data_IF_583040393671
#
_entry.id   IF_583040393671
#
_cell.length_a   1.000
_cell.length_b   1.000
_cell.length_c   1.000
_cell.angle_alpha   90.00
_cell.angle_beta   90.00
_cell.angle_gamma   90.00
#
_symmetry.space_group_name_H-M   'P 1'
#
loop_
_entity.id
_entity.type
_entity.pdbx_description
1 polymer ?
#
# COMPACT_ATOMS: atom_id res chain seq x y z
N UNK A 1 25.63 2.50 15.25
CA UNK A 1 25.74 3.98 13.81
C UNK A 1 25.06 5.23 14.23
N UNK A 2 25.34 6.38 13.69
CA UNK A 2 24.38 7.36 14.33
C UNK A 2 23.09 7.39 13.25
N UNK A 3 22.02 8.16 13.76
CA UNK A 3 20.72 8.04 12.95
C UNK A 3 21.25 8.74 11.72
N UNK A 4 20.34 8.13 10.78
CA UNK A 4 20.00 9.03 9.51
C UNK A 4 19.03 9.71 9.29
N UNK A 5 19.42 11.38 9.19
CA UNK A 5 18.77 12.03 8.98
C UNK A 5 17.80 12.70 7.70
N UNK A 6 16.69 12.52 8.40
CA UNK A 6 15.71 12.44 7.19
C UNK A 6 14.70 13.94 7.14
N UNK A 7 14.55 13.71 5.93
CA UNK A 7 13.60 15.10 5.41
C UNK A 7 12.06 14.62 5.41
N UNK A 8 11.21 14.93 5.81
CA UNK A 8 9.86 14.62 5.32
C UNK A 8 8.53 15.66 4.94
N UNK A 9 8.79 15.14 3.19
CA UNK A 9 7.45 15.88 2.31
C UNK A 9 6.23 15.37 2.32
N UNK A 10 5.33 16.45 2.92
CA UNK A 10 3.47 16.20 2.53
C UNK A 10 3.19 15.43 3.92
N UNK A 11 4.11 15.54 5.19
CA UNK A 11 3.85 15.54 5.98
C UNK A 11 2.44 16.76 6.45
N UNK A 12 0.71 16.79 6.71
CA UNK A 12 0.30 17.65 6.75
C UNK A 12 -0.80 17.47 7.65
N UNK A 13 -1.59 18.59 8.44
CA UNK A 13 -2.40 18.47 9.40
C UNK A 13 -3.63 19.02 8.88
N UNK A 14 -3.83 19.02 7.26
CA UNK A 14 -4.82 19.38 6.91
C UNK A 14 -5.59 18.10 5.66
N UNK A 15 -4.03 17.40 5.41
CA UNK A 15 -4.10 16.53 4.48
C UNK A 15 -5.28 15.81 3.96
N UNK A 16 -6.06 15.96 2.84
CA UNK A 16 -7.30 15.23 2.77
C UNK A 16 -7.28 13.54 2.54
N UNK A 17 -5.68 13.14 2.71
CA UNK A 17 -5.54 11.75 2.84
C UNK A 17 -4.45 11.26 4.38
N UNK A 18 -4.77 10.56 4.88
CA UNK A 18 -3.49 10.33 6.05
C UNK A 18 -2.78 9.35 5.83
N UNK A 19 -2.19 8.76 4.84
CA UNK A 19 -0.93 7.68 4.69
C UNK A 19 0.75 8.54 4.94
N UNK A 20 0.64 9.77 5.34
CA UNK A 20 1.93 10.34 5.81
C UNK A 20 2.34 9.78 7.52
N UNK A 21 1.03 9.88 8.20
CA UNK A 21 0.59 9.76 9.30
C UNK A 21 0.89 8.64 9.71
N UNK A 22 -0.40 7.68 8.71
CA UNK A 22 -0.59 6.43 9.49
C UNK A 22 0.85 5.33 9.10
N UNK A 23 1.28 5.67 7.91
CA UNK A 23 2.18 4.80 7.29
C UNK A 23 3.46 4.46 7.56
N UNK A 24 3.99 6.25 7.91
CA UNK A 24 5.87 6.15 8.05
C UNK A 24 5.48 6.91 9.15
N UNK A 25 4.85 8.16 10.04
CA UNK A 25 5.17 8.52 11.28
C UNK A 25 4.99 7.85 12.38
N UNK A 26 4.21 6.57 12.65
CA UNK A 26 4.67 5.85 14.00
C UNK A 26 5.52 5.42 13.80
N UNK A 27 6.25 4.61 12.82
CA UNK A 27 7.33 3.78 12.83
C UNK A 27 8.40 4.69 13.61
N UNK A 28 8.10 5.99 12.28
CA UNK A 28 10.14 6.79 12.72
C UNK A 28 9.78 7.21 14.32
N UNK A 29 8.47 7.48 14.69
CA UNK A 29 8.58 7.65 16.32
C UNK A 29 8.72 7.01 17.45
N UNK A 30 8.42 5.53 16.20
CA UNK A 30 9.28 4.52 17.84
C UNK A 30 10.27 4.41 18.10
N UNK A 31 11.12 3.82 18.93
CA UNK A 31 12.17 3.59 19.61
C UNK A 31 13.16 2.90 18.83
N UNK A 32 12.44 1.86 17.84
CA UNK A 32 13.56 1.41 16.53
C UNK A 32 13.44 2.32 15.67
N UNK A 33 12.56 3.06 15.35
CA UNK A 33 12.77 3.80 14.23
C UNK A 33 13.57 5.18 14.83
N UNK A 34 13.60 5.56 15.71
CA UNK A 34 15.01 6.81 16.83
C UNK A 34 15.76 6.27 16.31
N UNK A 35 16.13 5.15 16.69
CA UNK A 35 16.99 4.48 16.56
C UNK A 35 18.15 4.39 15.32
N UNK A 36 17.50 4.45 14.18
CA UNK A 36 17.81 4.27 13.02
C UNK A 36 17.76 5.34 11.96
N UNK A 37 16.50 6.63 12.47
CA UNK A 37 16.07 7.87 12.04
C UNK A 37 16.04 9.02 12.99
N UNK A 38 16.02 9.96 12.12
CA UNK A 38 16.00 11.41 12.97
C UNK A 38 15.58 12.21 12.27
N UNK A 39 14.23 12.66 12.23
CA UNK A 39 13.24 13.63 11.23
C UNK A 39 14.54 14.85 11.46
N UNK A 40 14.70 15.95 11.01
CA UNK A 40 15.84 16.80 10.88
C UNK A 40 15.29 18.07 9.90
N UNK A 41 13.81 17.75 8.94
CA UNK A 41 13.03 18.56 8.05
C UNK A 41 11.91 18.33 7.89
N UNK A 42 10.89 19.61 7.59
CA UNK A 42 10.02 18.68 7.31
C UNK A 42 9.75 19.81 5.83
N UNK A 43 9.08 20.00 4.68
CA UNK A 43 8.91 20.55 3.49
C UNK A 43 7.18 19.92 3.39
N UNK A 44 6.65 21.53 3.32
CA UNK A 44 5.07 21.60 2.57
C UNK A 44 5.09 22.94 1.81
N UNK A 45 3.70 23.21 0.91
CA UNK A 45 3.66 23.94 0.43
C UNK A 45 4.19 25.31 0.56
N UNK A 46 4.06 25.74 2.32
CA UNK A 46 4.60 26.98 2.44
C UNK A 46 4.85 26.97 4.05
N UNK A 47 5.94 27.78 4.34
CA UNK A 47 6.26 27.23 5.59
C UNK A 47 5.29 27.23 6.47
N UNK A 48 4.22 28.51 6.17
CA UNK A 48 3.53 27.87 8.04
C UNK A 48 2.62 27.24 7.98
N UNK A 49 2.41 26.15 6.83
CA UNK A 49 2.10 24.78 6.93
C UNK A 49 2.94 23.87 7.47
N UNK A 50 4.38 23.63 7.13
CA UNK A 50 5.69 23.07 7.77
C UNK A 50 5.06 23.24 9.00
N UNK A 51 5.45 24.30 9.64
CA UNK A 51 5.11 24.76 10.91
C UNK A 51 4.02 24.40 11.42
N UNK A 52 2.85 24.40 11.04
CA UNK A 52 1.73 23.70 11.79
C UNK A 52 1.61 22.27 11.88
N UNK A 53 2.26 21.84 10.52
CA UNK A 53 2.30 20.28 10.66
C UNK A 53 3.33 19.80 12.13
N UNK A 54 4.52 20.52 11.85
CA UNK A 54 5.56 20.40 13.23
C UNK A 54 4.98 20.61 14.75
N UNK A 55 3.76 21.28 14.76
CA UNK A 55 3.13 21.66 15.80
C UNK A 55 2.47 20.49 16.24
N UNK A 56 1.03 19.73 15.28
CA UNK A 56 0.06 19.27 15.20
C UNK A 56 0.45 17.87 15.68
N UNK A 57 1.79 17.33 15.37
CA UNK A 57 3.10 16.53 15.40
C UNK A 57 4.02 16.05 16.86
N UNK A 58 3.96 17.06 17.24
CA UNK A 58 4.96 17.27 18.72
C UNK A 58 6.27 16.83 18.24
N UNK A 59 6.50 17.60 16.81
CA UNK A 59 7.90 17.77 16.25
C UNK A 59 9.05 18.57 16.91
N UNK A 60 10.23 18.34 17.69
CA UNK A 60 11.26 19.71 18.34
C UNK A 60 11.15 20.71 17.29
N UNK A 61 11.39 21.59 17.91
CA UNK A 61 11.81 22.94 17.07
C UNK A 61 12.90 22.79 16.20
N UNK A 62 14.10 22.30 16.92
CA UNK A 62 15.06 22.06 16.13
C UNK A 62 14.99 21.73 14.57
N UNK A 63 13.70 20.77 13.88
CA UNK A 63 13.45 20.41 13.07
C UNK A 63 13.10 21.56 12.24
N UNK A 64 13.83 21.64 11.54
CA UNK A 64 13.57 22.86 10.03
C UNK A 64 12.35 22.49 9.04
N UNK A 65 11.60 23.71 8.65
CA UNK A 65 10.91 23.44 7.64
C UNK A 65 11.27 24.67 6.38
N UNK A 66 10.75 23.97 5.31
CA UNK A 66 11.10 24.44 3.55
C UNK A 66 9.67 24.34 3.51
N UNK A 67 9.72 25.59 2.28
CA UNK A 67 8.69 25.53 1.23
C UNK A 67 9.61 25.31 0.04
N UNK A 68 10.63 25.49 -0.42
CA UNK A 68 11.37 25.18 -1.81
C UNK A 68 11.89 23.96 -1.73
N UNK A 69 12.01 22.88 -2.65
CA UNK A 69 12.57 21.33 -2.14
C UNK A 69 13.95 21.59 -2.96
N UNK A 70 14.49 23.18 -3.48
CA UNK A 70 15.83 23.15 -3.89
C UNK A 70 16.92 23.46 -2.69
N UNK A 71 16.05 24.14 -1.90
CA UNK A 71 16.81 24.59 -0.46
C UNK A 71 16.76 23.44 0.35
N UNK A 72 15.81 22.52 0.53
CA UNK A 72 15.82 21.08 1.24
C UNK A 72 16.67 20.02 0.59
N UNK A 73 16.96 20.10 -0.66
CA UNK A 73 18.20 19.51 -0.86
C UNK A 73 19.54 19.71 -0.66
N UNK A 74 19.54 21.06 -0.80
CA UNK A 74 20.93 21.76 -0.50
C UNK A 74 21.46 21.80 0.71
N UNK A 75 20.94 21.24 1.39
CA UNK A 75 21.38 21.13 3.11
C UNK A 75 21.98 20.03 3.30
N UNK A 76 23.26 20.38 3.79
CA UNK A 76 23.96 18.95 4.17
C UNK A 76 23.74 18.13 4.89
N UNK A 77 22.76 19.08 6.00
CA UNK A 77 22.31 17.98 6.98
C UNK A 77 21.32 16.93 6.96
N UNK A 78 20.57 16.81 5.15
CA UNK A 78 19.86 16.10 5.17
C UNK A 78 20.61 14.59 4.48
N UNK A 79 20.26 13.33 4.79
CA UNK A 79 20.77 12.40 4.15
C UNK A 79 19.69 11.52 3.51
N UNK A 80 18.05 11.46 3.80
CA UNK A 80 17.26 10.82 3.49
C UNK A 80 15.98 11.64 3.03
N UNK A 81 14.98 11.31 2.03
CA UNK A 81 13.79 12.12 2.27
C UNK A 81 12.69 11.06 1.83
N UNK A 82 11.61 11.05 2.62
CA UNK A 82 10.15 10.47 2.62
C UNK A 82 9.99 11.58 1.92
N UNK A 83 9.43 11.23 0.28
CA UNK A 83 7.93 12.11 0.00
C UNK A 83 7.30 11.25 -0.66
N UNK A 84 6.35 11.74 0.86
CA UNK A 84 4.66 11.16 0.61
C UNK A 84 3.55 12.46 0.25
N UNK A 85 3.51 12.57 -1.02
CA UNK A 85 2.61 13.70 -2.43
C UNK A 85 1.40 12.97 -2.71
N UNK A 86 0.67 13.75 -3.29
CA UNK A 86 -0.28 13.32 -4.06
C UNK A 86 0.51 12.95 -5.27
N UNK A 87 0.39 11.80 -6.15
CA UNK A 87 0.78 11.61 -7.40
C UNK A 87 0.98 12.57 -8.32
N UNK A 88 -0.24 13.17 -8.38
CA UNK A 88 -0.49 14.61 -9.29
C UNK A 88 0.35 15.51 -9.35
N UNK A 89 0.76 16.23 -7.75
CA UNK A 89 1.70 16.64 -7.65
C UNK A 89 3.52 16.69 -8.11
N UNK A 90 3.62 15.18 -8.95
CA UNK A 90 4.62 15.40 -9.19
C UNK A 90 4.39 15.19 -10.87
N UNK A 91 4.83 16.53 -11.53
CA UNK A 91 4.88 16.23 -13.09
C UNK A 91 6.07 16.22 -13.83
N UNK A 92 6.97 15.69 -13.54
CA UNK A 92 7.79 14.83 -14.16
C UNK A 92 8.67 13.65 -13.51
N UNK A 93 8.58 12.81 -14.74
CA UNK A 93 9.40 11.89 -14.24
C UNK A 93 10.84 11.30 -14.49
N UNK A 94 11.65 11.32 -13.32
CA UNK A 94 13.48 11.28 -13.39
C UNK A 94 13.62 10.50 -12.97
N UNK A 95 14.87 9.67 -13.43
CA UNK A 95 15.63 8.53 -13.35
C UNK A 95 16.34 9.16 -11.93
N UNK A 96 15.41 8.68 -10.05
CA UNK A 96 16.14 8.76 -9.25
C UNK A 96 17.30 7.64 -8.52
N UNK A 97 18.62 7.60 -8.84
CA UNK A 97 19.30 6.72 -7.91
C UNK A 97 19.55 6.70 -6.50
N UNK A 98 19.03 5.10 -6.16
CA UNK A 98 19.42 5.21 -4.84
C UNK A 98 18.10 5.47 -4.09
N UNK A 99 16.96 5.50 -5.01
CA UNK A 99 15.49 5.54 -4.24
C UNK A 99 14.97 4.58 -3.75
N UNK A 100 13.59 4.42 -2.93
CA UNK A 100 13.33 3.62 -2.42
C UNK A 100 11.55 3.80 -3.29
N UNK A 101 10.87 2.64 -3.66
CA UNK A 101 9.74 2.86 -3.73
C UNK A 101 8.88 2.04 -2.53
N UNK A 102 7.49 2.72 -2.34
CA UNK A 102 6.80 2.27 -1.03
C UNK A 102 5.88 1.38 -1.55
N UNK A 103 6.22 0.27 -1.85
CA UNK A 103 6.37 -1.02 -2.73
C UNK A 103 6.17 -2.35 -1.28
N UNK A 104 5.89 -1.50 -0.43
CA UNK A 104 6.04 -2.49 1.27
C UNK A 104 5.48 -4.23 0.95
N UNK A 105 4.74 -4.21 0.46
CA UNK A 105 4.07 -5.57 0.31
C UNK A 105 5.05 -6.75 0.03
N UNK A 106 6.05 -6.44 -0.39
CA UNK A 106 7.10 -7.48 -0.66
C UNK A 106 8.22 -7.83 0.63
N UNK A 107 8.24 -6.81 1.95
CA UNK A 107 8.38 -7.29 3.38
C UNK A 107 6.90 -7.42 3.89
N UNK A 108 6.25 -7.78 3.05
CA UNK A 108 4.73 -8.54 4.12
C UNK A 108 4.87 -9.77 4.21
N UNK A 109 4.86 -10.43 5.90
CA UNK A 109 5.08 -11.66 6.37
C UNK A 109 4.63 -12.74 5.44
N UNK A 110 3.61 -12.68 4.92
CA UNK A 110 2.96 -13.77 4.17
C UNK A 110 3.75 -13.82 2.73
N UNK A 111 4.06 -12.87 2.15
CA UNK A 111 5.23 -12.93 1.24
C UNK A 111 5.99 -13.41 1.32
N UNK A 112 7.05 -13.15 2.29
CA UNK A 112 8.57 -13.94 3.00
C UNK A 112 8.28 -15.18 3.37
N UNK A 113 6.61 -15.44 3.44
CA UNK A 113 7.06 -16.32 4.07
C UNK A 113 6.56 -17.56 2.36
N UNK A 114 5.52 -17.19 1.55
CA UNK A 114 5.63 -17.87 0.22
C UNK A 114 6.88 -17.99 -0.32
N UNK A 115 7.49 -16.94 -0.23
CA UNK A 115 9.10 -17.35 -0.61
C UNK A 115 10.06 -18.47 0.09
N UNK A 116 9.77 -18.51 1.42
CA UNK A 116 10.71 -19.28 1.98
C UNK A 116 10.18 -20.77 1.68
N UNK A 117 8.86 -20.97 1.09
CA UNK A 117 8.40 -22.06 1.27
C UNK A 117 8.46 -22.59 -0.13
N UNK A 118 8.55 -21.87 -1.26
CA UNK A 118 9.27 -21.36 -2.43
C UNK A 118 10.51 -22.39 -2.36
N UNK A 119 11.62 -21.97 -2.11
CA UNK A 119 12.65 -21.70 -1.70
C UNK A 119 13.07 -23.17 -1.63
N UNK A 120 12.43 -23.54 -0.02
CA UNK A 120 12.62 -24.56 0.11
C UNK A 120 12.04 -26.16 -0.48
N UNK A 121 11.54 -26.11 -1.71
CA UNK A 121 11.09 -27.16 -2.91
C UNK A 121 10.09 -27.94 -2.19
N UNK A 122 8.69 -27.81 -1.36
CA UNK A 122 7.99 -27.72 -0.55
C UNK A 122 6.84 -28.54 -1.44
N UNK A 123 6.85 -27.56 -2.44
CA UNK A 123 5.56 -27.98 -3.40
C UNK A 123 6.36 -28.34 -4.73
N UNK A 124 7.39 -28.87 -4.81
CA UNK A 124 8.25 -28.93 -6.29
C UNK A 124 8.37 -27.62 -7.04
N UNK A 125 8.52 -27.82 -8.23
CA UNK A 125 8.33 -26.77 -9.32
C UNK A 125 6.71 -26.28 -9.22
N UNK A 126 6.53 -25.15 -9.48
CA UNK A 126 5.31 -24.20 -9.50
C UNK A 126 5.22 -24.58 -11.72
N UNK A 127 3.70 -25.07 -11.45
CA UNK A 127 3.58 -25.36 -12.59
C UNK A 127 2.35 -24.20 -13.10
N UNK A 128 1.95 -24.15 -11.99
CA UNK A 128 0.46 -22.70 -12.20
C UNK A 128 0.36 -22.04 -10.99
N UNK A 129 -0.17 -20.77 -11.31
CA UNK A 129 -0.80 -20.12 -10.44
C UNK A 129 -2.33 -18.99 -10.97
N UNK A 130 -3.05 -18.99 -10.10
CA UNK A 130 -4.43 -18.14 -10.53
C UNK A 130 -4.72 -17.39 -9.89
N UNK A 131 -5.15 -16.09 -9.60
CA UNK A 131 -5.28 -15.21 -8.72
C UNK A 131 -6.70 -14.50 -9.23
N UNK A 132 -7.85 -14.69 -8.08
CA UNK A 132 -9.10 -13.48 -8.34
C UNK A 132 -8.90 -12.64 -7.13
N UNK A 133 -8.75 -11.23 -7.59
CA UNK A 133 -9.23 -10.38 -6.80
C UNK A 133 -10.28 -9.70 -6.84
N UNK A 134 -11.45 -9.49 -6.52
CA UNK A 134 -12.30 -9.01 -6.13
C UNK A 134 -12.82 -7.50 -5.45
N UNK A 135 -13.08 -6.58 -6.33
CA UNK A 135 -13.35 -5.95 -4.98
C UNK A 135 -11.96 -4.64 -5.14
N UNK A 136 -12.10 -3.77 -4.97
CA UNK A 136 -10.95 -3.08 -4.13
C UNK A 136 -11.03 -2.80 -2.64
N UNK A 137 -10.34 -1.70 -1.99
CA UNK A 137 -10.15 -1.37 -0.64
C UNK A 137 -11.70 0.31 -0.47
N UNK A 138 -12.10 0.70 -1.21
CA UNK A 138 -13.08 1.68 -1.35
C UNK A 138 -14.76 0.69 -2.06
N UNK A 139 -15.46 0.98 -1.69
CA UNK A 139 -16.63 0.94 -2.25
C UNK A 139 -16.94 1.08 -3.66
N UNK A 140 -17.35 0.10 -4.28
CA UNK A 140 -17.50 -0.01 -6.43
C UNK A 140 -18.49 0.84 -7.38
N UNK A 141 -19.47 1.52 -6.15
CA UNK A 141 -19.96 2.16 -7.17
C UNK A 141 -19.84 4.32 -6.09
N UNK A 142 -19.01 4.17 -5.26
CA UNK A 142 -19.19 5.44 -4.83
C UNK A 142 -17.92 5.81 -4.12
N UNK A 143 -17.48 6.94 -3.83
CA UNK A 143 -16.01 7.50 -3.39
C UNK A 143 -16.10 8.66 -2.28
N UNK A 144 -15.17 8.61 -1.25
CA UNK A 144 -15.40 9.72 -1.21
C UNK A 144 -14.96 10.96 -1.25
N UNK A 145 -15.76 12.44 -0.90
CA UNK A 145 -15.14 13.37 -1.43
C UNK A 145 -13.66 13.55 -1.35
N UNK A 146 -12.50 13.21 -0.66
CA UNK A 146 -11.47 13.37 -0.62
C UNK A 146 -11.12 13.23 -1.33
N UNK A 147 -11.39 11.82 -2.14
CA UNK A 147 -10.41 11.14 -3.40
C UNK A 147 -11.17 11.28 -4.37
N UNK A 148 -12.23 11.89 -4.88
CA UNK A 148 -12.73 12.04 -6.17
C UNK A 148 -12.30 12.07 -7.13
N UNK A 149 -10.44 12.03 -7.50
CA UNK A 149 -9.80 12.30 -8.33
C UNK A 149 -9.18 10.85 -8.93
N UNK A 150 -9.76 9.94 -8.13
CA UNK A 150 -9.68 8.25 -8.02
C UNK A 150 -10.32 8.04 -9.54
N UNK A 151 -11.33 8.66 -10.11
CA UNK A 151 -12.41 8.78 -11.00
C UNK A 151 -11.48 9.06 -12.49
N UNK A 152 -10.54 9.49 -12.28
CA UNK A 152 -9.43 10.04 -13.41
C UNK A 152 -8.55 9.21 -13.56
N UNK A 153 -8.42 8.74 -14.73
CA UNK A 153 -7.37 8.04 -14.99
C UNK A 153 -6.13 8.79 -15.50
N UNK A 154 -5.78 10.39 -15.77
CA UNK A 154 -4.63 10.71 -16.06
C UNK A 154 -4.53 11.32 -15.01
N UNK A 155 -4.79 11.03 -13.62
CA UNK A 155 -4.11 11.59 -12.42
C UNK A 155 -3.16 10.64 -12.07
N UNK A 156 -3.64 9.56 -12.59
CA UNK A 156 -2.67 8.00 -12.44
C UNK A 156 -2.63 7.29 -10.82
N UNK A 157 -3.60 8.19 -9.51
CA UNK A 157 -4.01 7.73 -8.47
C UNK A 157 -5.37 7.28 -8.65
N UNK A 158 -5.56 6.00 -8.28
CA UNK A 158 -6.95 5.34 -8.17
C UNK A 158 -6.55 3.55 -8.05
N UNK A 159 -7.78 2.63 -8.10
CA UNK A 159 -7.94 2.03 -7.02
C UNK A 159 -6.98 0.90 -8.08
N UNK A 160 -6.69 0.87 -9.76
CA UNK A 160 -6.04 0.18 -9.94
C UNK A 160 -4.62 0.35 -10.11
N UNK A 161 -4.26 1.26 -10.45
CA UNK A 161 -2.85 1.87 -10.40
C UNK A 161 -2.39 1.73 -9.03
N UNK A 162 -3.23 1.81 -7.81
CA UNK A 162 -3.03 1.45 -6.10
C UNK A 162 -3.10 0.00 -5.64
N UNK A 163 -4.32 -0.57 -5.61
CA UNK A 163 -4.37 -1.86 -5.38
C UNK A 163 -3.65 -3.02 -6.22
N UNK A 164 -4.30 -2.96 -7.53
CA UNK A 164 -3.79 -4.16 -8.41
C UNK A 164 -2.43 -3.65 -8.80
N UNK A 165 -1.61 -2.65 -8.73
CA UNK A 165 -0.28 -2.62 -8.99
C UNK A 165 0.56 -3.31 -7.49
N UNK A 166 -0.12 -3.09 -6.67
CA UNK A 166 1.27 -3.45 -5.15
C UNK A 166 0.45 -5.21 -5.31
N UNK A 167 -0.85 -5.42 -5.37
CA UNK A 167 -1.22 -6.96 -5.75
C UNK A 167 -0.18 -7.81 -7.09
N UNK A 168 0.11 -7.32 -8.55
CA UNK A 168 0.99 -7.88 -9.21
C UNK A 168 2.22 -7.46 -8.55
N UNK A 169 2.73 -6.59 -8.26
CA UNK A 169 4.37 -6.73 -7.57
C UNK A 169 4.67 -7.52 -6.51
N UNK A 170 3.99 -7.79 -5.42
CA UNK A 170 4.08 -9.10 -4.71
C UNK A 170 4.11 -10.38 -5.55
N UNK A 171 3.39 -10.37 -6.69
CA UNK A 171 3.26 -11.37 -7.08
C UNK A 171 4.27 -11.95 -7.80
N UNK A 172 5.12 -10.77 -8.72
CA UNK A 172 6.59 -10.61 -9.50
C UNK A 172 7.37 -10.81 -8.06
N UNK A 173 7.26 -10.46 -6.68
CA UNK A 173 8.56 -10.73 -6.12
C UNK A 173 8.21 -11.79 -5.71
N UNK A 174 7.25 -12.94 -5.91
CA UNK A 174 7.03 -14.11 -5.66
C UNK A 174 7.67 -15.41 -6.96
N UNK A 175 7.05 -14.76 -8.02
CA UNK A 175 6.62 -16.07 -8.87
C UNK A 175 7.56 -15.76 -10.56
N UNK A 176 8.22 -14.22 -9.89
CA UNK A 176 9.18 -13.90 -10.98
C UNK A 176 8.31 -12.79 -11.93
N UNK A 177 8.81 -12.53 -13.50
CA UNK A 177 7.50 -11.30 -14.17
C UNK A 177 7.21 -12.60 -15.26
N UNK A 178 6.75 -11.73 -16.14
CA UNK A 178 6.07 -12.21 -17.13
C UNK A 178 6.52 -12.01 -18.26
N UNK A 179 6.80 -13.64 -18.82
CA UNK A 179 7.36 -13.31 -20.25
C UNK A 179 6.38 -12.78 -21.43
N UNK A 180 5.21 -12.37 -21.13
CA UNK A 180 3.78 -11.89 -21.48
C UNK A 180 2.97 -12.11 -21.39
N UNK A 181 1.46 -11.07 -21.80
CA UNK A 181 0.85 -11.01 -21.09
C UNK A 181 -0.53 -10.39 -22.01
N UNK A 182 -1.90 -11.04 -21.49
CA UNK A 182 -2.98 -10.45 -22.41
C UNK A 182 -3.86 -9.61 -21.27
N UNK A 183 -4.52 -8.64 -21.40
CA UNK A 183 -5.23 -7.42 -20.82
C UNK A 183 -6.33 -7.41 -21.25
N UNK A 184 -7.84 -7.18 -20.33
CA UNK A 184 -8.85 -6.94 -20.68
C UNK A 184 -9.42 -6.18 -19.70
N UNK A 185 -10.21 -4.91 -20.03
CA UNK A 185 -10.67 -3.82 -19.17
C UNK A 185 -12.07 -3.63 -19.95
N UNK A 186 -12.89 -3.65 -18.91
CA UNK A 186 -13.76 -2.91 -19.48
C UNK A 186 -14.59 -2.05 -17.92
N UNK A 187 -15.05 -0.45 -18.17
CA UNK A 187 -15.46 0.12 -17.66
C UNK A 187 -17.40 -0.34 -17.56
N UNK A 188 -17.37 -0.92 -16.26
CA UNK A 188 -18.63 -1.50 -15.89
C UNK A 188 -19.20 -0.45 -15.37
N UNK A 189 -19.00 0.82 -14.50
CA UNK A 189 -19.33 1.46 -13.73
C UNK A 189 -19.42 2.93 -13.96
N UNK A 190 -19.74 3.76 -15.53
CA UNK A 190 -19.47 4.73 -15.67
C UNK A 190 -19.44 5.79 -15.04
N UNK A 191 -20.27 5.98 -13.69
CA UNK A 191 -21.03 6.90 -13.29
C UNK A 191 -20.92 6.60 -11.50
N UNK A 192 -19.93 7.36 -10.76
CA UNK A 192 -19.91 7.13 -9.39
C UNK A 192 -20.66 8.09 -8.26
N UNK A 193 -21.36 7.61 -7.50
CA UNK A 193 -21.45 8.70 -6.11
C UNK A 193 -20.26 8.86 -5.50
N UNK A 194 -20.40 10.71 -4.90
CA UNK A 194 -19.97 10.76 -4.34
C UNK A 194 -20.24 11.02 -3.01
N UNK A 195 -19.56 10.75 -1.81
CA UNK A 195 -20.22 10.26 -0.45
C UNK A 195 -19.44 11.80 0.93
N UNK A 196 -19.99 12.23 1.68
CA UNK A 196 -19.27 12.86 2.45
C UNK A 196 -18.89 11.93 3.77
N UNK A 197 -18.75 12.77 4.61
CA UNK A 197 -18.34 11.90 5.59
C UNK A 197 -18.86 11.24 6.57
N UNK A 198 -20.19 11.54 6.65
CA UNK A 198 -21.23 10.84 6.88
C UNK A 198 -22.02 9.85 5.85
N UNK A 199 -21.15 9.54 4.84
CA UNK A 199 -21.92 8.54 3.81
C UNK A 199 -22.87 8.84 3.13
N UNK A 200 -23.65 10.24 3.06
CA UNK A 200 -24.51 10.98 2.31
C UNK A 200 -24.04 11.41 0.64
N UNK A 201 -24.87 11.10 0.17
CA UNK A 201 -24.49 11.09 -1.30
C UNK A 201 -24.81 12.90 -1.66
N UNK A 202 -23.88 13.86 -2.56
CA UNK A 202 -23.76 14.36 -2.53
C UNK A 202 -23.69 15.49 -3.79
N UNK A 203 -23.07 14.53 -4.71
CA UNK A 203 -23.24 14.58 -6.38
C UNK A 203 -22.75 12.95 -6.86
N UNK A 204 -22.47 13.16 -8.61
CA UNK A 204 -21.99 12.06 -8.98
C UNK A 204 -21.12 12.50 -9.80
N UNK A 205 -20.37 11.83 -10.27
CA UNK A 205 -18.85 12.18 -11.10
C UNK A 205 -18.59 11.21 -12.40
N UNK A 206 -18.26 11.14 -13.58
CA UNK A 206 -17.77 10.36 -14.31
C UNK A 206 -16.82 9.72 -13.75
N UNK A 207 -16.61 8.47 -14.15
CA UNK A 207 -15.58 7.43 -14.19
C UNK A 207 -14.96 7.06 -15.33
N UNK A 208 -13.72 7.34 -15.46
CA UNK A 208 -12.85 6.34 -17.28
C UNK A 208 -11.76 5.12 -16.45
N UNK A 209 -12.16 4.61 -15.05
CA UNK A 209 -11.65 4.00 -14.32
C UNK A 209 -12.36 2.56 -14.60
N UNK A 210 -11.47 1.53 -14.77
CA UNK A 210 -12.14 -0.42 -14.67
C UNK A 210 -12.81 -0.20 -13.29
N UNK A 211 -13.86 -0.67 -13.12
CA UNK A 211 -14.51 -1.13 -11.90
C UNK A 211 -14.21 -2.53 -12.02
N UNK A 212 -13.61 -3.42 -10.46
CA UNK A 212 -14.16 -4.46 -9.81
C UNK A 212 -15.61 -4.97 -9.47
N UNK A 213 -15.68 -5.95 -9.72
CA UNK A 213 -17.41 -6.74 -9.17
C UNK A 213 -16.89 -7.25 -7.77
N UNK A 214 -17.92 -6.59 -6.94
CA UNK A 214 -17.45 -7.36 -5.47
C UNK A 214 -18.95 -7.68 -4.38
N UNK A 215 -18.79 -8.93 -4.64
CA UNK A 215 -20.01 -9.76 -4.24
C UNK A 215 -19.69 -10.88 -3.03
N UNK A 216 -18.41 -11.19 -3.18
CA UNK A 216 -18.28 -12.78 -2.26
C UNK A 216 -16.47 -12.14 -2.48
N UNK A 217 -15.65 -12.76 -0.96
CA UNK A 217 -14.72 -12.60 -0.37
C UNK A 217 -13.30 -12.09 -1.66
N UNK A 218 -12.61 -11.46 -0.88
CA UNK A 218 -12.13 -10.13 -1.86
C UNK A 218 -10.99 -10.62 -2.81
N UNK A 219 -10.18 -11.57 -2.12
CA UNK A 219 -9.27 -12.20 -2.90
C UNK A 219 -9.05 -13.67 -2.46
N UNK A 220 -8.48 -14.26 -3.67
CA UNK A 220 -7.80 -16.00 -3.92
C UNK A 220 -6.65 -15.84 -4.32
N UNK A 221 -5.33 -16.45 -3.77
CA UNK A 221 -4.38 -16.93 -5.07
C UNK A 221 -3.88 -17.94 -4.63
N UNK A 222 -3.96 -19.26 -5.60
CA UNK A 222 -3.77 -20.31 -5.95
C UNK A 222 -2.27 -20.85 -6.40
N UNK A 223 -1.39 -21.47 -5.80
CA UNK A 223 0.23 -21.86 -6.39
C UNK A 223 -0.10 -22.97 -6.54
N UNK A 224 0.00 -23.75 -7.54
CA UNK A 224 0.11 -25.06 -8.10
C UNK A 224 1.72 -25.75 -8.12
N UNK A 225 2.17 -26.56 -7.20
CA UNK A 225 2.97 -27.03 -7.72
C UNK A 225 3.20 -29.00 -7.89
N UNK A 226 4.48 -29.27 -8.54
CA UNK A 226 4.34 -30.83 -8.66
C UNK A 226 4.19 -32.02 -7.46
N UNK A 227 4.23 -31.36 -6.28
CA UNK A 227 4.25 -32.11 -4.81
C UNK A 227 3.15 -31.39 -3.98
N UNK A 228 2.17 -30.14 -4.59
CA UNK A 228 1.59 -29.56 -3.71
C UNK A 228 0.49 -28.56 -3.88
N UNK A 229 0.33 -27.71 -3.18
CA UNK A 229 -0.71 -26.51 -3.85
C UNK A 229 -0.60 -25.22 -2.07
N UNK A 230 -0.41 -24.45 -2.76
CA UNK A 230 -0.59 -23.19 -1.51
C UNK A 230 -1.99 -22.26 -2.21
N UNK A 231 -2.61 -22.24 -1.19
CA UNK A 231 -4.10 -21.46 -1.41
C UNK A 231 -3.84 -20.56 -0.53
N UNK A 232 -4.13 -19.06 -0.87
CA UNK A 232 -3.93 -17.67 0.39
C UNK A 232 -5.43 -17.19 -0.42
N UNK A 233 -6.12 -17.14 0.50
CA UNK A 233 -7.41 -15.76 0.99
C UNK A 233 -6.85 -14.87 1.52
N UNK A 234 -7.77 -13.93 1.09
CA UNK A 234 -8.41 -12.81 1.81
C UNK A 234 -9.39 -11.95 1.94
N UNK A 235 -10.26 -12.07 2.90
CA UNK A 235 -11.88 -11.14 2.52
C UNK A 235 -11.79 -9.75 2.53
N UNK A 236 -10.43 -9.01 2.98
CA UNK A 236 -10.45 -7.73 2.90
C UNK A 236 -9.79 -7.32 1.64
N UNK A 237 -9.14 -8.09 0.60
CA UNK A 237 -9.03 -7.92 -0.45
C UNK A 237 -7.40 -8.36 -1.18
N UNK A 238 -6.96 -7.87 -2.70
CA UNK A 238 -6.45 -8.38 -2.92
C UNK A 238 -4.86 -7.23 -2.25
N UNK A 239 -5.19 -5.93 -1.79
CA UNK A 239 -4.21 -4.87 -0.99
C UNK A 239 -3.48 -5.45 0.25
N UNK A 240 -3.01 -6.69 0.21
CA UNK A 240 -2.71 -7.49 1.57
C UNK A 240 -1.96 -6.79 2.91
N UNK A 241 -1.37 -5.74 2.37
CA UNK A 241 -0.49 -5.09 3.31
C UNK A 241 -1.11 -4.20 3.82
N UNK A 242 -2.51 -3.84 3.56
CA UNK A 242 -3.17 -2.29 3.86
C UNK A 242 -4.12 -2.77 4.90
N UNK A 243 -4.87 -3.86 4.35
CA UNK A 243 -5.98 -4.30 4.30
C UNK A 243 -6.33 -5.66 5.70
N UNK A 244 -4.90 -6.10 5.55
CA UNK A 244 -4.74 -7.34 7.07
C UNK A 244 -4.67 -6.56 8.17
N UNK A 245 -5.37 -5.60 8.23
CA UNK A 245 -5.45 -4.67 9.61
C UNK A 245 -6.78 -4.86 10.20
N UNK A 246 -8.08 -4.96 9.52
CA UNK A 246 -9.29 -5.10 9.80
C UNK A 246 -9.69 -6.38 9.70
N UNK A 247 -9.22 -7.72 9.02
CA UNK A 247 -9.97 -8.89 8.82
C UNK A 247 -8.22 -9.64 8.78
N UNK A 248 -9.14 -11.25 8.83
CA UNK A 248 -7.80 -12.31 9.03
C UNK A 248 -7.47 -13.01 7.29
N UNK A 249 -6.05 -12.76 7.31
CA UNK A 249 -5.65 -13.58 5.93
C UNK A 249 -5.31 -15.19 6.23
N UNK A 250 -5.83 -15.81 5.38
CA UNK A 250 -5.46 -17.24 5.66
C UNK A 250 -4.68 -17.85 4.64
N UNK A 251 -3.72 -18.78 5.04
CA UNK A 251 -2.91 -19.76 3.78
C UNK A 251 -2.93 -20.69 4.18
N UNK A 252 -3.39 -22.10 2.64
CA UNK A 252 -3.28 -23.09 3.75
C UNK A 252 -2.42 -23.94 2.28
N UNK A 253 -1.80 -24.60 3.39
CA UNK A 253 -1.29 -25.87 2.27
C UNK A 253 -1.73 -27.25 2.98
N UNK A 254 -1.92 -28.48 1.83
CA UNK A 254 -1.91 -29.99 2.27
C UNK A 254 -1.21 -30.15 3.53
N UNK A 255 -1.43 -29.85 4.52
CA UNK A 255 -0.34 -30.30 6.06
C UNK A 255 0.26 -29.37 6.49
N UNK A 256 0.14 -27.60 5.81
CA UNK A 256 0.45 -26.71 7.11
C UNK A 256 -0.45 -25.70 7.02
N UNK A 257 -0.75 -25.06 8.11
CA UNK A 257 -1.30 -23.38 8.02
C UNK A 257 -0.12 -23.08 8.65
N UNK A 258 -0.12 -21.46 7.12
CA UNK A 258 0.95 -20.54 7.62
C UNK A 258 -0.09 -19.49 8.21
N UNK A 259 0.55 -19.61 9.15
CA UNK A 259 -0.07 -18.47 10.39
C UNK A 259 0.64 -17.57 10.73
N UNK A 260 0.35 -16.17 9.61
CA UNK A 260 0.66 -14.64 10.08
C UNK A 260 0.15 -14.64 11.44
N UNK A 261 1.42 -14.21 12.44
CA UNK A 261 0.74 -13.58 13.84
C UNK A 261 -0.06 -12.13 14.10
N UNK A 262 -1.16 -12.81 14.18
CA UNK A 262 -2.47 -11.73 14.89
C UNK A 262 -2.90 -10.73 13.55
N UNK A 263 -4.19 -10.79 12.94
CA UNK A 263 -5.84 -10.78 13.35
C UNK A 263 -6.20 -11.27 12.96
N UNK A 264 -7.37 -12.51 13.62
CA UNK A 264 -8.67 -13.03 14.14
C UNK A 264 -8.76 -14.59 13.51
N UNK A 265 -8.80 -15.85 14.32
CA UNK A 265 -9.12 -16.94 14.55
C UNK A 265 -8.25 -18.17 13.75
N UNK A 266 -7.75 -18.77 14.78
CA UNK A 266 -8.14 -19.71 15.48
C UNK A 266 -9.33 -20.64 15.00
N UNK A 267 -8.51 -21.86 13.77
CA UNK A 267 -9.37 -23.06 14.08
C UNK A 267 -8.41 -24.18 13.83
N UNK A 268 -8.15 -24.33 15.68
CA UNK A 268 -8.12 -25.62 15.69
C UNK A 268 -9.76 -26.29 15.84
N UNK A 269 -9.73 -27.60 15.01
CA UNK A 269 -10.75 -28.45 15.21
C UNK A 269 -10.22 -29.53 14.58
N UNK A 270 -9.66 -30.28 15.29
CA UNK A 270 -9.45 -31.78 15.25
C UNK A 270 -10.89 -32.69 14.47
N UNK A 271 -11.03 -32.98 13.62
CA UNK A 271 -11.93 -34.06 13.04
C UNK A 271 -11.26 -35.33 12.92
N UNK A 272 -11.65 -36.00 13.75
CA UNK A 272 -11.02 -37.69 13.59
C UNK A 272 -10.44 -38.18 12.00
N UNK A 273 -9.43 -38.62 12.00
CA UNK A 273 -9.29 -39.84 13.21
C UNK A 273 -7.50 -40.36 13.43
#
# INVERSE_FOLDING_TARGET
>A
MAPIRTAFIGLSSTAKTSWAVEGHLPYLLSSRGRSHYEIVALLDSIVTAAEAARAEFDLPQIVKVFDDPRELVADPHINFVVCNTRVDAGKAVYEIPNSIIGLQSRVFSIVLKLKEVLDSGRIGHVLSSDIQALGTWLPTDSLPEGVVYFAERNIGGNPINIAYSHMINYVHDVLDEFDSFEGRMQIQRPVLKITDKDEKMKHTVKSDIWTAFQEHACFLWTINGENGEIVITSPAGSYLHSDSYGEPIAGWQKELLVLGRRVAAIYERFAAW
#
